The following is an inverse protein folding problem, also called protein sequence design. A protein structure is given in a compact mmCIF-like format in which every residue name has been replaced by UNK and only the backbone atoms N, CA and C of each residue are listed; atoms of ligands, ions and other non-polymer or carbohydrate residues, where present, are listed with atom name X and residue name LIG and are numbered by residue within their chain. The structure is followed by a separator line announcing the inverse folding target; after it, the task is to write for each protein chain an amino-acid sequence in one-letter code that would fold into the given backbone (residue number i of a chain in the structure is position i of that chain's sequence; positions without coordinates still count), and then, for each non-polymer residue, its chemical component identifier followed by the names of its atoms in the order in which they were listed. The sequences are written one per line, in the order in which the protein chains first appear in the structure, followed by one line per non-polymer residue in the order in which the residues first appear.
data_IF_474546237815
#
_entry.id   IF_474546237815
#
_cell.length_a   1.000
_cell.length_b   1.000
_cell.length_c   1.000
_cell.angle_alpha   90.00
_cell.angle_beta   90.00
_cell.angle_gamma   90.00
#
_symmetry.space_group_name_H-M   'P 1'
#
loop_
_entity.id
_entity.type
_entity.pdbx_description
1 polymer ?
#
# COMPACT_ATOMS: atom_id res chain seq x y z
N UNK A 1 -0.13 -17.93 5.66
CA UNK A 1 -0.37 -18.31 4.23
C UNK A 1 0.41 -18.36 3.59
N UNK A 2 0.77 -17.26 2.83
CA UNK A 2 1.87 -17.12 1.57
C UNK A 2 3.44 -17.86 2.24
N UNK A 3 3.71 -17.76 3.33
CA UNK A 3 4.62 -18.53 3.83
C UNK A 3 4.90 -20.06 3.54
N UNK A 4 3.43 -20.77 3.61
CA UNK A 4 3.55 -21.98 3.16
C UNK A 4 2.67 -22.50 1.91
N UNK A 5 3.29 -21.69 1.28
CA UNK A 5 2.95 -21.50 -0.11
C UNK A 5 1.53 -22.11 -0.84
N UNK A 6 0.66 -21.69 -0.20
CA UNK A 6 -0.58 -21.64 -0.27
C UNK A 6 -1.08 -19.91 -0.37
N UNK A 7 -0.83 -19.05 -1.44
CA UNK A 7 -0.30 -17.80 -2.24
C UNK A 7 -1.43 -17.53 -3.41
N UNK A 8 -2.81 -17.37 -3.49
CA UNK A 8 -3.04 -17.22 -4.89
C UNK A 8 -3.85 -15.57 -4.85
N UNK A 9 -4.80 -15.56 -5.87
CA UNK A 9 -5.80 -14.19 -6.69
C UNK A 9 -6.72 -14.45 -5.02
N UNK A 10 -7.30 -12.95 -4.70
CA UNK A 10 -8.29 -13.28 -3.97
C UNK A 10 -9.47 -13.00 -5.23
N UNK A 11 -10.71 -13.84 -4.74
CA UNK A 11 -11.61 -14.04 -5.76
C UNK A 11 -11.58 -14.22 -7.33
N UNK A 12 -12.26 -13.18 -8.59
CA UNK A 12 -11.63 -13.45 -9.75
C UNK A 12 -10.75 -12.63 -9.97
N UNK A 13 -9.80 -12.11 -8.85
CA UNK A 13 -8.67 -11.33 -9.36
C UNK A 13 -9.26 -10.03 -10.34
N UNK A 14 -9.98 -9.31 -10.54
CA UNK A 14 -10.41 -8.11 -11.43
C UNK A 14 -10.59 -6.88 -10.44
N UNK A 15 -10.74 -7.15 -8.99
CA UNK A 15 -10.85 -5.83 -8.33
C UNK A 15 -10.23 -5.48 -8.20
N UNK A 16 -10.01 -3.88 -7.51
CA UNK A 16 -8.97 -3.06 -7.39
C UNK A 16 -8.43 -2.93 -5.99
N UNK A 17 -7.64 -3.21 -5.57
CA UNK A 17 -7.14 -3.13 -4.45
C UNK A 17 -6.14 -1.79 -4.16
N UNK A 18 -6.61 -1.22 -3.26
CA UNK A 18 -6.18 -0.06 -2.93
C UNK A 18 -4.77 -0.38 -1.93
N UNK A 19 -4.12 0.22 -1.45
CA UNK A 19 -3.03 -0.09 -0.75
C UNK A 19 -2.37 1.08 -0.51
N UNK A 20 -1.45 1.05 0.45
CA UNK A 20 -0.29 2.25 1.32
C UNK A 20 0.53 1.38 1.47
N UNK A 21 2.01 2.00 1.46
CA UNK A 21 3.05 1.62 2.58
C UNK A 21 2.59 1.90 3.83
N UNK A 22 3.47 1.54 5.17
CA UNK A 22 2.94 1.66 6.83
C UNK A 22 3.80 3.18 6.85
N UNK A 23 5.09 2.78 6.25
CA UNK A 23 6.04 4.14 6.47
C UNK A 23 5.06 5.78 5.69
N UNK A 24 4.42 5.23 4.33
CA UNK A 24 3.81 6.81 3.52
C UNK A 24 2.49 7.12 3.91
N UNK A 25 1.83 6.13 4.75
CA UNK A 25 0.85 6.61 5.47
C UNK A 25 0.88 7.41 7.12
N UNK A 26 2.36 7.10 7.80
CA UNK A 26 2.71 7.57 8.67
C UNK A 26 3.00 9.06 8.30
N UNK A 27 4.12 9.25 6.91
CA UNK A 27 4.23 10.64 6.57
C UNK A 27 3.31 10.93 6.02
N UNK A 28 2.75 10.42 5.34
CA UNK A 28 1.03 11.38 4.67
C UNK A 28 0.31 12.01 6.18
N UNK A 29 0.03 11.25 7.24
CA UNK A 29 -0.34 11.49 8.62
C UNK A 29 0.52 12.93 8.78
N UNK A 30 1.96 12.99 8.79
CA UNK A 30 2.30 14.36 9.72
C UNK A 30 2.34 15.18 8.22
N UNK A 31 2.47 14.89 7.26
CA UNK A 31 2.35 16.15 6.17
C UNK A 31 1.02 16.88 6.22
N UNK A 32 0.39 15.80 6.70
CA UNK A 32 -1.63 16.73 6.82
C UNK A 32 -1.44 17.93 8.00
N UNK A 33 -0.68 17.41 8.85
CA UNK A 33 -0.55 18.11 9.98
C UNK A 33 -0.13 19.39 10.17
N UNK A 34 1.19 19.62 9.35
CA UNK A 34 2.40 20.67 9.17
C UNK A 34 1.32 21.34 7.54
N UNK A 35 0.25 21.13 6.99
CA UNK A 35 -0.06 21.55 5.79
C UNK A 35 -1.31 22.41 6.32
N UNK A 36 -0.99 23.10 7.03
CA UNK A 36 -2.45 24.06 7.30
C UNK A 36 -3.92 24.78 6.13
N UNK A 37 -2.97 24.20 4.20
CA UNK A 37 -4.20 24.48 3.43
C UNK A 37 -5.06 23.41 3.45
N UNK A 38 -4.73 22.34 3.78
CA UNK A 38 -5.36 20.74 3.47
C UNK A 38 -7.03 20.91 4.51
N UNK A 39 -8.16 21.00 3.99
CA UNK A 39 -8.97 20.59 4.55
C UNK A 39 -10.02 19.52 4.49
N UNK A 40 -10.59 19.14 5.10
CA UNK A 40 -11.33 17.97 4.28
C UNK A 40 -10.69 16.85 4.49
N UNK A 41 -11.71 15.46 4.23
CA UNK A 41 -10.62 14.38 4.24
C UNK A 41 -10.13 13.95 3.55
N UNK A 42 -8.70 13.17 3.86
CA UNK A 42 -7.52 13.01 3.25
C UNK A 42 -7.38 11.46 3.00
N UNK A 43 -7.15 10.57 1.75
CA UNK A 43 -7.36 9.94 1.41
C UNK A 43 -6.00 9.17 1.68
N UNK A 44 -5.69 8.15 2.78
CA UNK A 44 -4.51 7.30 2.77
C UNK A 44 -4.46 6.06 1.80
N UNK A 45 -3.76 6.61 1.12
CA UNK A 45 -4.11 5.27 -0.43
C UNK A 45 -3.06 5.57 -1.24
N UNK A 46 -2.00 4.48 -2.16
CA UNK A 46 -0.90 4.55 -2.77
C UNK A 46 -1.56 5.21 -4.22
N UNK A 47 -0.60 6.00 -5.05
CA UNK A 47 -1.12 6.73 -6.05
C UNK A 47 -1.25 5.63 -7.17
N UNK A 48 -0.33 4.47 -7.26
CA UNK A 48 -1.03 3.48 -8.41
C UNK A 48 -1.86 2.16 -7.85
N UNK A 49 -3.13 2.38 -7.20
CA UNK A 49 -3.94 0.78 -7.13
C UNK A 49 -3.13 -0.06 -8.05
N UNK A 50 -3.78 -1.52 -7.81
CA UNK A 50 -3.24 -2.48 -8.16
C UNK A 50 -4.86 -3.35 -8.83
N UNK A 51 -4.73 -4.14 -9.22
CA UNK A 51 -5.95 -5.65 -9.14
C UNK A 51 -5.47 -6.03 -8.23
N UNK A 52 -6.60 -7.32 -7.54
CA UNK A 52 -5.78 -8.43 -6.81
C UNK A 52 -5.42 -9.71 -7.63
N UNK A 53 -5.31 -9.14 -9.08
CA UNK A 53 -4.35 -10.44 -9.39
C UNK A 53 -2.65 -9.67 -9.65
N UNK A 54 -2.58 -8.87 -9.96
CA UNK A 54 -1.64 -7.76 -9.75
C UNK A 54 -0.91 -8.05 -8.44
N UNK A 55 -1.56 -7.86 -7.66
CA UNK A 55 -1.06 -7.77 -6.16
C UNK A 55 -0.26 -9.16 -5.66
N UNK A 56 -1.54 -10.66 -6.09
CA UNK A 56 -0.55 -11.58 -5.86
C UNK A 56 0.41 -11.75 -6.85
N UNK A 57 0.52 -11.40 -8.20
CA UNK A 57 1.55 -11.47 -9.24
C UNK A 57 3.04 -11.21 -8.14
N UNK A 58 2.92 -9.64 -7.66
CA UNK A 58 3.97 -9.16 -7.23
C UNK A 58 4.66 -9.46 -6.02
N UNK A 59 3.32 -10.21 -5.28
CA UNK A 59 3.53 -10.62 -3.85
C UNK A 59 4.41 -12.06 -3.95
N UNK A 60 3.65 -13.01 -4.83
CA UNK A 60 4.46 -14.20 -5.04
C UNK A 60 5.67 -13.96 -5.80
N UNK A 61 6.06 -12.83 -6.49
CA UNK A 61 7.27 -12.87 -6.88
C UNK A 61 8.09 -12.15 -5.93
N UNK A 62 8.18 -11.54 -4.82
CA UNK A 62 8.87 -10.44 -3.93
C UNK A 62 8.90 -12.18 -3.10
N UNK A 63 8.38 -12.74 -2.56
CA UNK A 63 8.35 -13.98 -2.31
C UNK A 63 8.91 -14.62 -2.51
N UNK A 64 9.43 -14.88 -3.96
CA UNK A 64 10.52 -16.24 -4.97
C UNK A 64 9.39 -17.05 -4.65
N UNK A 65 7.92 -17.40 -4.47
CA UNK A 65 7.09 -18.86 -4.52
C UNK A 65 6.40 -18.70 -5.56
N UNK A 66 6.67 -19.97 -6.47
CA UNK A 66 5.07 -20.09 -7.31
C UNK A 66 3.71 -19.80 -6.69
N UNK A 67 2.76 -19.61 -7.63
CA UNK A 67 1.63 -18.66 -7.56
C UNK A 67 0.50 -20.57 -7.71
N UNK A 68 0.41 -20.71 -6.28
CA UNK A 68 -0.21 -22.82 -6.32
C UNK A 68 -1.96 -22.37 -6.83
N UNK A 69 -2.25 -21.53 -6.25
CA UNK A 69 -4.21 -21.85 -6.18
C UNK A 69 -4.65 -20.27 -6.17
N UNK A 70 -5.76 -20.06 -6.94
CA UNK A 70 -6.51 -18.96 -7.04
C UNK A 70 -7.91 -19.53 -5.87
N UNK A 71 -7.66 -18.46 -4.69
CA UNK A 71 -8.96 -19.16 -3.78
C UNK A 71 -10.07 -18.74 -5.10
N UNK A 72 -11.40 -19.69 -4.69
CA UNK A 72 -12.76 -19.16 -5.36
C UNK A 72 -13.18 -18.45 -4.35
N UNK A 73 -14.11 -17.92 -4.60
CA UNK A 73 -15.11 -16.91 -4.06
C UNK A 73 -15.95 -17.57 -2.78
N UNK A 74 -16.36 -18.83 -3.02
CA UNK A 74 -17.41 -20.25 -2.11
C UNK A 74 -16.35 -20.95 -1.09
N UNK A 75 -14.70 -20.31 -1.24
CA UNK A 75 -13.78 -21.16 -0.34
C UNK A 75 -13.75 -19.69 0.74
N UNK A 76 -13.52 -18.40 0.07
CA UNK A 76 -13.41 -16.99 0.63
C UNK A 76 -14.44 -16.88 2.05
N UNK A 77 -15.62 -17.28 0.98
CA UNK A 77 -17.05 -16.85 2.30
C UNK A 77 -17.04 -18.25 2.91
N UNK A 78 -16.41 -19.20 2.85
CA UNK A 78 -16.59 -20.26 3.77
C UNK A 78 -15.58 -19.65 5.18
N UNK A 79 -14.36 -19.70 4.98
CA UNK A 79 -13.05 -19.06 5.37
C UNK A 79 -13.52 -17.33 6.44
N UNK A 80 -14.06 -16.91 5.73
CA UNK A 80 -14.22 -15.26 6.40
C UNK A 80 -16.20 -14.98 6.48
N UNK A 81 -16.58 -15.94 6.06
CA UNK A 81 -18.16 -15.38 6.19
C UNK A 81 -18.54 -13.98 5.03
N UNK A 82 -19.46 -14.07 6.15
CA UNK A 82 -19.30 -12.11 5.29
C UNK A 82 -18.42 -10.99 5.44
N UNK A 83 -17.94 -11.12 6.33
CA UNK A 83 -16.37 -10.55 5.95
C UNK A 83 -15.58 -10.12 4.66
N UNK A 84 -15.81 -11.61 3.96
CA UNK A 84 -15.18 -11.59 2.23
C UNK A 84 -15.65 -10.51 1.59
N UNK A 85 -17.27 -10.04 1.49
CA UNK A 85 -17.53 -9.16 1.20
C UNK A 85 -16.49 -8.03 0.97
N UNK A 86 -15.62 -7.20 1.73
CA UNK A 86 -14.86 -6.59 2.18
C UNK A 86 -13.45 -6.94 1.05
N UNK A 87 -13.01 -8.10 0.78
CA UNK A 87 -12.36 -8.19 0.04
C UNK A 87 -13.14 -8.24 -1.40
N UNK A 88 -14.07 -8.18 -2.20
CA UNK A 88 -14.42 -9.06 -3.04
C UNK A 88 -15.33 -7.35 -3.57
N UNK A 89 -15.33 -6.23 -2.58
CA UNK A 89 -15.98 -5.45 -3.07
C UNK A 89 -14.51 -4.37 -3.42
N UNK A 90 -14.75 -3.85 -4.61
CA UNK A 90 -14.02 -2.81 -5.82
C UNK A 90 -13.61 -1.50 -5.64
N UNK A 91 -13.09 -1.21 -5.07
CA UNK A 91 -12.86 0.37 -5.05
C UNK A 91 -11.23 1.00 -5.24
N UNK A 92 -11.54 1.28 -6.58
CA UNK A 92 -10.36 2.12 -7.56
C UNK A 92 -10.01 3.72 -6.80
N UNK A 93 -9.40 3.54 -5.84
CA UNK A 93 -9.13 4.78 -4.77
C UNK A 93 -7.24 5.69 -5.26
N UNK A 94 -7.80 6.77 -5.24
CA UNK A 94 -6.50 7.73 -5.92
C UNK A 94 -6.72 8.71 -4.68
N UNK A 95 -5.50 8.80 -4.23
CA UNK A 95 -4.99 9.77 -3.02
C UNK A 95 -4.97 11.61 -3.50
N UNK A 96 -6.20 11.62 -4.32
CA UNK A 96 -6.05 12.86 -4.67
C UNK A 96 -5.09 14.37 -3.88
N UNK A 97 -5.98 14.60 -2.26
CA UNK A 97 -5.51 15.79 -1.77
C UNK A 97 -3.84 15.50 -1.06
N UNK A 98 -3.23 14.25 -1.03
CA UNK A 98 -2.34 14.11 -1.35
C UNK A 98 -0.86 14.43 -2.34
N UNK A 99 -1.32 13.87 -3.50
CA UNK A 99 -1.21 15.09 -5.03
C UNK A 99 -0.76 15.89 -4.79
N UNK A 100 -2.13 16.63 -5.06
CA UNK A 100 -2.47 18.06 -4.80
C UNK A 100 -1.55 19.17 -4.03
N UNK A 101 -1.37 18.35 -2.91
CA UNK A 101 -0.67 18.99 -2.12
C UNK A 101 0.73 18.73 -1.89
N UNK A 102 1.67 17.56 -3.16
CA UNK A 102 2.62 17.68 -3.05
C UNK A 102 3.51 16.94 -2.20
N UNK A 103 2.62 15.96 -1.99
CA UNK A 103 3.16 14.58 -0.62
C UNK A 103 3.75 14.18 -1.54
N UNK A 104 5.29 13.44 -1.57
CA UNK A 104 6.02 12.55 -2.30
C UNK A 104 5.95 11.64 -1.46
N UNK A 105 5.10 10.55 -2.11
CA UNK A 105 5.19 8.94 -1.80
C UNK A 105 6.70 8.29 -1.84
N UNK A 106 7.14 7.60 -1.03
CA UNK A 106 8.45 7.01 -1.28
C UNK A 106 8.51 5.26 -1.67
N UNK A 107 7.05 4.44 -1.26
CA UNK A 107 7.39 3.86 -2.20
C UNK A 107 5.91 3.67 -2.56
N UNK A 108 5.70 4.42 -4.49
CA UNK A 108 4.82 4.74 -4.97
C UNK A 108 3.94 3.42 -5.56
N UNK A 109 4.78 2.20 -5.61
CA UNK A 109 5.12 1.08 -6.37
C UNK A 109 5.06 0.06 -5.65
N UNK A 110 3.87 -0.89 -5.68
CA UNK A 110 3.80 -2.27 -4.98
C UNK A 110 4.87 -2.90 -4.94
N UNK A 111 5.86 -2.93 -5.70
CA UNK A 111 7.05 -4.19 -5.50
C UNK A 111 8.00 -3.11 -4.72
N UNK A 112 8.10 -1.89 -4.62
CA UNK A 112 9.26 -1.19 -4.11
C UNK A 112 8.63 -1.60 -2.25
N UNK A 113 7.31 -1.14 -2.71
CA UNK A 113 6.53 -1.20 -0.87
C UNK A 113 6.75 -2.53 -0.65
N UNK A 114 6.48 -3.96 -1.60
CA UNK A 114 6.70 -5.44 -0.64
C UNK A 114 8.41 -5.77 -0.91
N UNK A 115 8.96 -5.00 -1.58
CA UNK A 115 10.43 -5.17 -1.10
C UNK A 115 11.37 -4.86 0.41
N UNK A 116 10.71 -3.57 0.62
CA UNK A 116 10.87 -3.25 1.90
C UNK A 116 10.72 -4.05 2.79
N UNK A 117 9.06 -4.21 3.29
CA UNK A 117 8.56 -5.34 4.25
C UNK A 117 9.14 -6.17 4.08
N UNK A 118 9.42 -6.80 3.33
CA UNK A 118 9.72 -8.49 3.27
C UNK A 118 11.65 -8.02 3.65
N UNK A 119 11.96 -7.21 3.40
CA UNK A 119 13.38 -6.83 3.97
C UNK A 119 13.80 -7.36 4.95
N UNK A 120 14.65 -8.18 5.60
CA UNK A 120 15.24 -8.56 6.68
C UNK A 120 15.41 -7.19 8.16
N UNK A 121 15.63 -6.18 7.11
CA UNK A 121 15.78 -4.44 8.38
C UNK A 121 14.63 -3.37 7.44
N UNK A 122 13.46 -3.91 7.48
CA UNK A 122 12.49 -3.09 6.98
C UNK A 122 12.78 -1.90 7.06
N UNK A 123 13.14 -0.76 6.67
CA UNK A 123 13.39 1.45 6.86
C UNK A 123 12.69 2.07 8.06
N UNK A 124 12.93 2.03 9.17
CA UNK A 124 11.69 2.24 10.42
C UNK A 124 11.17 4.05 9.85
N UNK A 125 9.90 4.39 10.63
CA UNK A 125 9.20 5.84 10.09
C UNK A 125 10.53 6.55 10.78
N UNK A 126 10.99 6.33 11.77
CA UNK A 126 11.67 7.16 12.45
C UNK A 126 13.06 7.45 11.73
N UNK A 127 13.63 6.82 11.08
CA UNK A 127 14.77 7.56 10.28
C UNK A 127 14.13 8.17 9.04
N UNK A 128 12.79 8.12 8.40
CA UNK A 128 12.59 8.23 7.32
C UNK A 128 11.66 9.94 7.85
N UNK A 129 11.75 10.42 8.99
CA UNK A 129 11.48 11.51 9.70
C UNK A 129 12.61 12.05 9.81
N UNK A 130 14.02 11.76 9.61
CA UNK A 130 15.19 12.54 10.03
C UNK A 130 16.01 12.65 8.79
N UNK A 131 15.71 12.03 7.79
CA UNK A 131 15.94 12.38 6.46
C UNK A 131 15.37 13.78 5.52
N UNK A 132 13.68 13.66 5.93
CA UNK A 132 12.96 14.61 5.57
C UNK A 132 13.01 15.73 5.80
N UNK A 133 13.33 15.69 7.41
CA UNK A 133 13.72 17.00 8.06
C UNK A 133 15.19 17.69 7.73
N UNK A 134 15.96 16.76 7.05
CA UNK A 134 17.24 17.72 6.39
C UNK A 134 16.86 18.27 5.37
N UNK A 135 15.91 17.23 4.41
CA UNK A 135 15.40 17.85 2.76
C UNK A 135 14.97 19.00 3.29
N UNK A 136 13.75 19.45 3.74
CA UNK A 136 12.92 20.64 4.27
C UNK A 136 14.04 21.78 4.94
N UNK A 137 15.13 21.26 5.62
CA UNK A 137 15.86 22.71 6.15
C UNK A 137 16.71 23.38 4.77
N UNK A 138 16.99 22.22 4.22
CA UNK A 138 17.86 22.49 2.61
C UNK A 138 17.10 23.64 1.59
N UNK A 139 16.19 23.05 1.54
CA UNK A 139 15.37 24.07 1.09
C UNK A 139 15.16 25.66 1.51
N UNK A 140 14.68 25.81 2.77
CA UNK A 140 14.51 27.02 3.51
C UNK A 140 16.05 27.75 3.32
N UNK A 141 16.66 27.71 2.87
CA UNK A 141 17.84 28.13 2.89
C UNK A 141 18.48 28.97 1.43
N UNK A 142 17.57 28.74 0.57
CA UNK A 142 18.10 29.05 -1.11
C UNK A 142 17.26 30.27 -1.25
#
# INVERSE_FOLDING_TARGET
MYRRGFGGTLGPGGQWFSWIHINDAALLILHTLDQHTIAGPVISASPHPVTSREFAKVFAHTLHRPRLFPMPKWMMKLVWGERAALFLDSHRTVPQVALSSGFQFRFPTLSEALSDLLAPHPMPVAQLMQEGSSASAAVAYR
#
